data_IF_398268026309
#
_entry.id   IF_398268026309
#
_cell.length_a   1.000
_cell.length_b   1.000
_cell.length_c   1.000
_cell.angle_alpha   90.00
_cell.angle_beta   90.00
_cell.angle_gamma   90.00
#
_symmetry.space_group_name_H-M   'P 1'
#
loop_
_entity.id
_entity.type
_entity.pdbx_description
1 polymer ?
#
# COMPACT_ATOMS: atom_id res chain seq x y z
N UNK A 1 3.97 -54.33 -57.30
CA UNK A 1 4.46 -54.18 -55.79
C UNK A 1 5.36 -53.07 -55.45
N UNK A 2 4.55 -52.08 -54.80
CA UNK A 2 5.91 -50.77 -54.19
C UNK A 2 5.49 -50.89 -53.17
N UNK A 3 6.76 -50.89 -52.18
CA UNK A 3 6.49 -50.50 -50.75
C UNK A 3 6.47 -49.31 -50.17
N UNK A 4 5.61 -48.79 -49.65
CA UNK A 4 4.57 -47.60 -48.67
C UNK A 4 5.97 -47.54 -47.38
N UNK A 5 6.70 -46.60 -48.00
CA UNK A 5 7.78 -46.34 -46.63
C UNK A 5 6.82 -45.39 -45.54
N UNK A 6 6.65 -46.06 -44.48
CA UNK A 6 5.89 -45.13 -43.12
C UNK A 6 7.44 -44.28 -42.73
N UNK A 7 7.53 -42.81 -43.01
CA UNK A 7 8.65 -42.04 -42.05
C UNK A 7 7.75 -41.14 -41.24
N UNK A 8 7.56 -41.68 -39.91
CA UNK A 8 6.98 -40.94 -39.08
C UNK A 8 8.12 -40.25 -38.41
N UNK A 9 8.29 -38.85 -38.64
CA UNK A 9 9.47 -37.84 -38.11
C UNK A 9 9.10 -37.64 -36.94
N UNK A 10 9.74 -38.53 -36.36
CA UNK A 10 10.94 -38.49 -34.88
C UNK A 10 11.15 -37.27 -34.50
N UNK A 11 10.46 -36.15 -33.92
CA UNK A 11 11.21 -35.02 -33.36
C UNK A 11 12.02 -35.87 -32.82
N UNK A 12 13.63 -34.60 -33.02
CA UNK A 12 14.75 -35.63 -32.20
C UNK A 12 14.93 -35.10 -30.88
N UNK A 13 15.50 -35.20 -30.46
CA UNK A 13 15.70 -35.16 -28.67
C UNK A 13 15.87 -34.44 -28.49
N UNK A 14 16.94 -33.59 -29.53
CA UNK A 14 17.53 -32.46 -29.15
C UNK A 14 16.59 -31.19 -29.58
N UNK A 15 15.38 -31.30 -30.43
CA UNK A 15 14.46 -30.52 -30.48
C UNK A 15 13.91 -30.36 -29.58
N UNK A 16 13.28 -31.51 -29.17
CA UNK A 16 12.58 -31.67 -27.41
C UNK A 16 13.66 -30.76 -26.46
N UNK A 17 15.05 -31.17 -26.28
CA UNK A 17 16.12 -30.51 -25.08
C UNK A 17 15.86 -28.48 -25.23
N UNK A 18 16.08 -28.25 -26.50
CA UNK A 18 15.89 -27.16 -27.30
C UNK A 18 14.58 -26.20 -26.69
N UNK A 19 13.44 -26.84 -27.16
CA UNK A 19 12.14 -26.34 -26.43
C UNK A 19 12.14 -26.64 -24.86
N UNK A 20 12.15 -27.72 -24.06
CA UNK A 20 12.25 -27.79 -22.54
C UNK A 20 13.44 -26.83 -21.84
N UNK A 21 14.29 -26.19 -22.35
CA UNK A 21 15.33 -25.27 -22.13
C UNK A 21 14.76 -23.68 -22.04
N UNK A 22 13.91 -23.87 -23.30
CA UNK A 22 13.20 -22.45 -23.58
C UNK A 22 12.08 -21.91 -23.18
N UNK A 23 11.58 -23.00 -22.35
CA UNK A 23 10.45 -22.81 -21.38
C UNK A 23 10.92 -23.13 -19.52
N UNK A 24 12.03 -23.12 -20.16
CA UNK A 24 12.65 -23.34 -18.21
C UNK A 24 13.44 -21.93 -18.31
N UNK A 25 13.90 -21.53 -19.18
CA UNK A 25 14.21 -20.38 -18.85
C UNK A 25 13.47 -19.07 -18.73
N UNK A 26 11.85 -19.33 -19.62
CA UNK A 26 10.96 -18.74 -19.53
C UNK A 26 10.27 -18.45 -17.86
N UNK A 27 10.46 -19.89 -17.26
CA UNK A 27 10.10 -20.26 -16.10
C UNK A 27 10.90 -19.33 -14.67
N UNK A 28 12.08 -19.26 -15.22
CA UNK A 28 12.72 -18.65 -14.57
C UNK A 28 12.82 -17.06 -14.36
N UNK A 29 12.71 -16.59 -15.92
CA UNK A 29 12.17 -14.99 -15.74
C UNK A 29 11.03 -14.09 -15.16
N UNK A 30 9.79 -15.67 -14.76
CA UNK A 30 8.32 -15.40 -14.47
C UNK A 30 8.49 -15.21 -13.38
N UNK A 31 9.37 -16.26 -12.49
CA UNK A 31 9.36 -16.33 -10.81
C UNK A 31 10.62 -15.94 -10.18
N UNK A 32 11.67 -14.95 -11.41
CA UNK A 32 12.74 -14.13 -10.85
C UNK A 32 12.01 -12.33 -10.03
N UNK A 33 11.08 -12.47 -10.94
CA UNK A 33 10.16 -11.65 -10.67
C UNK A 33 9.08 -11.50 -9.26
N UNK A 34 8.58 -12.70 -8.67
CA UNK A 34 8.23 -12.71 -6.83
C UNK A 34 9.42 -12.11 -6.47
N UNK A 35 8.47 -10.49 -5.73
CA UNK A 35 9.33 -9.66 -4.63
C UNK A 35 9.28 -11.06 -3.74
N UNK A 36 11.11 -11.28 -2.83
CA UNK A 36 11.12 -12.11 -2.14
C UNK A 36 10.10 -11.60 -0.78
N UNK A 37 9.05 -12.02 -0.12
CA UNK A 37 8.48 -11.55 0.45
C UNK A 37 9.39 -11.11 1.75
N UNK A 38 9.75 -10.45 2.20
CA UNK A 38 10.19 -9.58 3.17
C UNK A 38 9.33 -9.39 4.21
N UNK A 39 8.91 -10.42 4.68
CA UNK A 39 7.66 -10.03 5.95
C UNK A 39 8.13 -9.40 7.01
N UNK A 40 9.18 -9.02 7.16
CA UNK A 40 10.38 -8.53 8.21
C UNK A 40 10.34 -7.22 7.85
N UNK A 41 10.39 -6.56 6.86
CA UNK A 41 10.40 -4.73 7.16
C UNK A 41 8.99 -4.45 6.72
N UNK A 42 8.29 -3.64 7.32
CA UNK A 42 7.39 -2.84 7.34
C UNK A 42 6.60 -2.61 5.78
N UNK A 43 5.92 -2.87 5.17
CA UNK A 43 5.36 -2.65 4.37
C UNK A 43 5.91 -0.97 3.76
N UNK A 44 6.23 -0.91 2.88
CA UNK A 44 6.47 0.98 2.22
C UNK A 44 5.52 1.73 2.89
N UNK A 45 5.28 2.61 3.25
CA UNK A 45 4.49 3.76 3.39
C UNK A 45 4.33 4.44 2.21
N UNK A 46 3.07 4.07 1.53
CA UNK A 46 2.50 4.50 0.46
C UNK A 46 2.17 5.82 0.91
N UNK A 47 1.43 6.92 0.45
CA UNK A 47 0.45 7.89 0.80
C UNK A 47 -0.80 7.10 0.69
N UNK A 48 -1.07 6.36 -0.21
CA UNK A 48 -2.59 5.90 0.19
C UNK A 48 -3.06 4.99 1.45
N UNK A 49 -1.60 4.48 1.72
CA UNK A 49 -1.64 3.51 3.15
C UNK A 49 -1.85 4.45 3.99
N UNK A 50 -1.04 5.51 4.39
CA UNK A 50 -1.36 6.93 5.07
C UNK A 50 -2.65 7.07 5.26
N UNK A 51 -3.13 7.44 3.93
CA UNK A 51 -4.50 7.56 4.11
C UNK A 51 -5.45 7.22 4.68
N UNK A 52 -5.66 5.60 4.25
CA UNK A 52 -6.49 4.75 5.01
C UNK A 52 -5.80 4.82 6.14
N UNK A 53 -4.79 4.74 6.69
CA UNK A 53 -4.80 4.42 8.41
C UNK A 53 -5.54 5.66 8.97
N UNK A 54 -4.72 6.84 8.50
CA UNK A 54 -5.83 8.00 9.00
C UNK A 54 -7.46 8.19 8.85
N UNK A 55 -7.62 7.89 8.02
CA UNK A 55 -9.25 7.80 7.62
C UNK A 55 -9.93 6.61 8.98
N UNK A 56 -8.91 5.11 9.17
CA UNK A 56 -9.45 4.26 10.10
C UNK A 56 -9.51 4.84 11.57
N UNK A 57 -8.37 5.48 12.16
CA UNK A 57 -8.28 6.55 12.76
C UNK A 57 -9.38 7.07 13.27
N UNK A 58 -9.78 8.11 12.61
CA UNK A 58 -10.93 8.86 12.38
C UNK A 58 -12.73 8.36 12.40
N UNK A 59 -12.63 6.76 11.64
CA UNK A 59 -14.05 6.63 11.47
C UNK A 59 -14.10 5.98 12.98
N UNK A 60 -12.88 5.53 13.83
CA UNK A 60 -13.15 4.69 14.78
C UNK A 60 -13.10 5.71 16.04
N UNK A 61 -13.08 7.26 16.11
CA UNK A 61 -13.59 7.89 16.95
C UNK A 61 -14.87 8.35 17.02
N UNK A 62 -15.84 7.70 18.23
CA UNK A 62 -16.81 7.35 18.86
C UNK A 62 -17.63 8.88 18.31
N UNK A 63 -16.93 10.22 18.10
CA UNK A 63 -17.81 11.76 18.59
C UNK A 63 -17.69 11.86 16.45
N UNK A 64 -17.01 11.38 15.65
CA UNK A 64 -17.27 11.09 14.37
C UNK A 64 -18.07 10.39 13.60
N UNK A 65 -19.17 10.74 12.84
CA UNK A 65 -20.03 9.73 11.90
C UNK A 65 -19.77 9.32 10.71
N UNK A 66 -19.03 8.28 10.36
CA UNK A 66 -18.27 7.75 9.00
C UNK A 66 -18.88 8.56 7.88
N UNK A 67 -19.98 8.65 7.81
CA UNK A 67 -20.81 9.37 6.57
C UNK A 67 -20.27 10.98 6.40
N UNK A 68 -20.07 11.66 7.60
CA UNK A 68 -19.37 12.83 7.31
C UNK A 68 -17.82 13.42 7.46
N UNK A 69 -17.80 11.92 7.31
CA UNK A 69 -15.85 12.23 7.24
C UNK A 69 -15.61 12.01 5.70
N UNK A 70 -15.03 13.41 5.13
CA UNK A 70 -14.42 13.54 4.13
C UNK A 70 -12.97 13.89 4.05
N UNK A 71 -11.96 13.82 3.62
CA UNK A 71 -10.52 14.28 3.51
C UNK A 71 -10.13 15.44 3.66
N UNK A 72 -11.45 16.81 3.17
CA UNK A 72 -11.43 18.40 3.16
C UNK A 72 -12.69 18.66 4.67
N UNK A 73 -12.98 17.33 5.15
CA UNK A 73 -13.68 18.36 6.32
C UNK A 73 -13.21 18.70 7.35
N UNK A 74 -13.44 19.84 7.90
CA UNK A 74 -12.67 20.72 8.88
C UNK A 74 -13.30 19.88 10.53
N UNK A 75 -12.40 19.89 11.33
CA UNK A 75 -12.29 18.49 12.68
C UNK A 75 -14.00 19.20 13.26
N UNK A 76 -13.97 21.12 13.48
CA UNK A 76 -14.43 22.16 14.57
C UNK A 76 -15.65 22.18 13.50
N UNK A 77 -15.45 23.01 12.12
CA UNK A 77 -16.62 23.29 11.47
C UNK A 77 -17.51 22.59 10.90
N UNK A 78 -17.37 21.51 10.60
CA UNK A 78 -17.88 20.61 9.61
C UNK A 78 -18.58 19.05 10.83
N UNK A 79 -17.65 18.91 11.38
CA UNK A 79 -17.55 17.42 12.07
C UNK A 79 -18.14 18.12 13.85
N UNK A 80 -17.91 19.15 14.14
CA UNK A 80 -18.68 19.27 15.54
C UNK A 80 -17.75 19.05 16.97
N UNK A 81 -16.57 19.25 15.99
CA UNK A 81 -15.34 18.49 17.57
C UNK A 81 -15.14 19.65 18.09
N UNK A 82 -14.71 19.61 19.54
CA UNK A 82 -13.81 20.82 20.17
C UNK A 82 -12.58 20.86 20.54
N UNK A 83 -12.06 21.70 20.86
CA UNK A 83 -10.22 21.35 21.12
C UNK A 83 -9.76 20.23 21.91
N UNK A 84 -10.25 19.76 22.61
CA UNK A 84 -10.22 18.51 23.58
C UNK A 84 -10.32 17.56 22.39
N UNK A 85 -11.15 17.30 21.69
CA UNK A 85 -11.08 16.08 20.51
C UNK A 85 -10.08 16.35 19.56
N UNK A 86 -9.69 17.17 19.24
CA UNK A 86 -8.81 17.82 18.46
C UNK A 86 -7.07 17.04 19.12
N UNK A 87 -7.46 17.44 20.28
CA UNK A 87 -5.60 17.02 20.87
C UNK A 87 -5.92 15.07 21.48
N UNK A 88 -6.79 14.84 21.67
CA UNK A 88 -7.46 13.63 21.84
C UNK A 88 -6.94 12.79 20.25
N UNK A 89 -7.49 13.05 19.43
CA UNK A 89 -7.36 13.03 17.62
C UNK A 89 -5.72 13.08 17.50
N UNK A 90 -5.17 14.10 17.76
CA UNK A 90 -3.57 14.21 16.95
C UNK A 90 -2.85 12.98 18.20
N UNK A 91 -3.27 12.50 19.46
CA UNK A 91 -2.57 11.88 20.47
C UNK A 91 -2.73 10.29 19.82
N UNK A 92 -3.92 10.17 19.13
CA UNK A 92 -4.17 8.70 18.18
C UNK A 92 -3.45 8.98 17.39
N UNK A 93 -3.30 9.80 16.49
CA UNK A 93 -2.19 9.76 15.23
C UNK A 93 -0.81 9.74 15.64
N UNK A 94 -0.41 10.31 16.67
CA UNK A 94 1.50 9.97 17.02
C UNK A 94 1.25 8.93 17.87
N UNK A 95 0.59 7.93 18.88
CA UNK A 95 0.55 6.65 18.68
C UNK A 95 0.55 5.59 17.37
N UNK A 96 -0.33 5.70 16.80
CA UNK A 96 -0.36 5.12 15.56
C UNK A 96 0.85 5.28 14.64
N UNK A 97 1.16 6.45 14.47
CA UNK A 97 2.56 5.95 13.59
C UNK A 97 4.04 6.35 14.45
N UNK A 98 3.97 6.25 15.55
CA UNK A 98 5.08 6.69 16.18
C UNK A 98 5.99 7.56 16.94
N UNK A 99 5.31 8.79 16.43
CA UNK A 99 6.05 9.87 16.28
C UNK A 99 5.30 11.04 16.94
N UNK A 100 6.08 12.15 17.33
CA UNK A 100 5.62 13.29 18.35
C UNK A 100 5.61 14.27 17.38
N UNK A 101 4.00 15.26 17.46
CA UNK A 101 3.30 16.65 17.06
C UNK A 101 3.69 17.23 17.76
N UNK A 102 4.35 18.64 17.48
CA UNK A 102 4.43 19.86 18.39
C UNK A 102 3.42 20.23 18.63
N UNK A 103 2.73 21.34 19.61
CA UNK A 103 1.18 21.88 19.53
C UNK A 103 1.18 22.53 18.63
N UNK A 104 2.43 23.23 18.40
CA UNK A 104 2.46 24.69 17.14
C UNK A 104 1.84 23.61 16.14
N UNK A 105 2.50 23.04 15.16
CA UNK A 105 1.96 22.15 14.26
C UNK A 105 0.76 21.47 14.49
N UNK A 106 0.32 20.99 15.61
CA UNK A 106 -1.29 20.25 15.68
C UNK A 106 -2.39 21.32 15.95
N UNK A 107 -2.09 22.20 16.19
CA UNK A 107 -2.86 23.58 15.99
C UNK A 107 -3.24 23.43 14.35
N UNK A 108 -2.79 23.24 13.73
CA UNK A 108 -2.78 23.74 12.36
C UNK A 108 -3.47 22.50 11.33
N UNK A 109 -3.29 21.10 12.11
CA UNK A 109 -4.07 20.43 12.05
C UNK A 109 -5.28 20.25 11.97
N UNK A 110 -6.35 20.84 10.82
CA UNK A 110 -7.73 21.03 11.07
C UNK A 110 -8.35 20.09 10.17
N UNK A 111 -7.35 19.51 9.25
CA UNK A 111 -8.16 18.60 8.27
C UNK A 111 -7.50 16.99 8.33
N UNK A 112 -8.25 15.81 8.01
CA UNK A 112 -7.85 14.99 7.96
C UNK A 112 -6.89 14.63 6.88
N UNK A 113 -6.62 15.48 5.33
CA UNK A 113 -5.84 16.07 4.39
C UNK A 113 -4.44 16.63 4.92
N UNK A 114 -4.74 17.20 5.98
CA UNK A 114 -3.92 18.28 6.51
C UNK A 114 -2.50 17.13 7.62
N UNK A 115 -3.30 16.42 8.31
CA UNK A 115 -2.75 15.11 9.00
C UNK A 115 -1.71 14.20 8.13
N UNK A 116 -2.58 13.87 6.98
CA UNK A 116 -2.19 12.73 5.80
C UNK A 116 -1.01 13.42 5.53
N UNK A 117 -0.86 14.40 5.10
CA UNK A 117 0.23 15.24 4.35
C UNK A 117 1.49 15.40 5.61
N UNK A 118 1.22 15.82 6.45
CA UNK A 118 2.30 16.34 7.65
C UNK A 118 2.79 14.70 8.12
N UNK A 119 1.99 13.49 7.85
CA UNK A 119 2.88 11.97 8.25
C UNK A 119 3.83 12.30 7.00
N UNK A 120 3.25 12.39 5.35
CA UNK A 120 3.97 11.78 4.20
C UNK A 120 5.67 12.76 4.44
N UNK A 121 5.37 13.86 5.06
CA UNK A 121 6.32 14.89 4.98
C UNK A 121 6.93 14.18 5.78
N UNK A 122 6.63 13.19 7.14
CA UNK A 122 7.30 13.19 8.25
C UNK A 122 8.18 12.08 7.95
N UNK A 123 8.00 10.82 7.01
CA UNK A 123 8.30 9.34 6.37
C UNK A 123 9.18 9.66 4.85
N UNK A 124 9.36 10.85 5.24
CA UNK A 124 9.86 11.27 3.40
C UNK A 124 8.83 10.26 2.47
N UNK A 125 7.87 10.40 2.35
CA UNK A 125 6.46 9.38 1.29
C UNK A 125 6.58 10.64 0.57
N UNK A 126 6.80 10.28 -0.64
CA UNK A 126 5.96 11.33 -1.69
C UNK A 126 5.79 10.62 -2.94
N UNK A 127 4.70 10.98 -4.16
CA UNK A 127 4.15 10.42 -4.57
C UNK A 127 5.33 10.66 -6.14
#
# INVERSE_FOLDING_TARGET
MQSIRHVSAQRSIEDINNRVMKVLKAYDKINAQKPTRAYSDKPPLTIDMIQQRVLLVLRLYDKIAPEKLAMDSHFMNDLGLDSLDQVEIIMAMEDEFGFEIPDADSERLMRPRDIVQYIADKEDVFD
#
